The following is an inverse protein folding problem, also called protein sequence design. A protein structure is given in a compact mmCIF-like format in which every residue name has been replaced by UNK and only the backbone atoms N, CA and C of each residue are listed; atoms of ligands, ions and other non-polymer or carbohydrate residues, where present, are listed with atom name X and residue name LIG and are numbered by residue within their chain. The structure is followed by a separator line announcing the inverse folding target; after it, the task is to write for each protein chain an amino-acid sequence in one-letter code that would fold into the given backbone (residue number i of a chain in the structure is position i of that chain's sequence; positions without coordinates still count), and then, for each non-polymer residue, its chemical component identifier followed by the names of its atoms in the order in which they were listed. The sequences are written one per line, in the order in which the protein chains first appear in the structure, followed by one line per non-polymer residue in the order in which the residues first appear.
data_IF_203386828329
#
_entry.id   IF_203386828329
#
_cell.length_a   1.000
_cell.length_b   1.000
_cell.length_c   1.000
_cell.angle_alpha   90.00
_cell.angle_beta   90.00
_cell.angle_gamma   90.00
#
_symmetry.space_group_name_H-M   'P 1'
#
loop_
_entity.id
_entity.type
_entity.pdbx_description
1 polymer ?
#
# COMPACT_ATOMS: atom_id res chain seq x y z
N UNK A 1 44.15 -59.74 -14.25
CA UNK A 1 43.52 -61.12 -14.30
C UNK A 1 42.38 -61.53 -15.11
N UNK A 2 42.52 -61.29 -16.33
CA UNK A 2 41.91 -61.29 -17.39
C UNK A 2 42.05 -62.78 -18.22
N UNK A 3 43.32 -63.59 -18.17
CA UNK A 3 43.47 -64.87 -18.78
C UNK A 3 43.60 -65.59 -18.19
N UNK A 4 42.53 -66.51 -17.28
CA UNK A 4 42.87 -67.41 -16.85
C UNK A 4 41.90 -68.83 -16.54
N UNK A 5 40.57 -68.20 -17.17
CA UNK A 5 39.45 -68.90 -17.32
C UNK A 5 39.41 -69.35 -19.08
N UNK A 6 39.98 -69.63 -19.71
CA UNK A 6 40.67 -69.78 -21.13
C UNK A 6 40.02 -71.42 -21.38
N UNK A 7 38.66 -71.84 -22.14
CA UNK A 7 38.56 -72.42 -22.69
C UNK A 7 38.84 -74.45 -22.58
N UNK A 8 38.36 -74.56 -20.72
CA UNK A 8 38.26 -76.25 -21.19
C UNK A 8 36.81 -76.05 -20.08
N UNK A 9 35.81 -76.19 -21.81
CA UNK A 9 34.09 -76.67 -21.08
C UNK A 9 34.49 -77.55 -20.24
N UNK A 10 33.67 -77.26 -18.66
CA UNK A 10 33.07 -78.77 -17.58
C UNK A 10 32.31 -79.45 -18.63
N UNK A 11 32.12 -79.63 -19.29
CA UNK A 11 32.09 -80.72 -20.27
C UNK A 11 33.17 -81.16 -20.68
N UNK A 12 34.16 -80.73 -21.27
CA UNK A 12 35.51 -81.31 -21.46
C UNK A 12 36.25 -81.80 -20.45
N UNK A 13 35.97 -81.67 -19.23
CA UNK A 13 36.80 -82.08 -17.89
C UNK A 13 36.25 -83.39 -17.36
N UNK A 14 35.09 -83.30 -17.82
CA UNK A 14 33.93 -84.00 -17.14
C UNK A 14 34.15 -85.51 -18.12
N UNK A 15 33.84 -85.20 -19.45
CA UNK A 15 33.97 -86.07 -20.35
C UNK A 15 35.48 -86.80 -20.61
N UNK A 16 36.26 -86.08 -20.36
CA UNK A 16 37.72 -86.77 -20.27
C UNK A 16 37.89 -87.26 -18.50
N UNK A 17 37.07 -87.60 -17.45
CA UNK A 17 37.10 -88.12 -16.81
C UNK A 17 36.18 -88.73 -16.86
N UNK A 18 35.39 -89.11 -16.68
CA UNK A 18 34.72 -90.09 -17.21
C UNK A 18 35.05 -91.39 -18.40
N UNK A 19 36.21 -90.81 -19.40
CA UNK A 19 36.76 -91.65 -20.62
C UNK A 19 37.54 -92.39 -19.63
N UNK A 20 38.24 -91.29 -18.35
CA UNK A 20 39.36 -91.84 -17.88
C UNK A 20 39.06 -93.09 -16.98
N UNK A 21 37.75 -92.76 -16.48
CA UNK A 21 37.10 -93.97 -15.15
C UNK A 21 36.67 -94.55 -16.50
N UNK A 22 36.24 -94.73 -17.16
CA UNK A 22 35.69 -96.12 -18.20
C UNK A 22 37.13 -96.84 -18.76
N UNK A 23 38.39 -96.23 -19.07
CA UNK A 23 39.28 -96.79 -19.19
C UNK A 23 39.81 -97.54 -18.07
N UNK A 24 39.45 -96.78 -16.78
CA UNK A 24 40.22 -97.44 -15.40
C UNK A 24 39.22 -98.93 -15.24
N UNK A 25 37.85 -98.84 -15.32
CA UNK A 25 37.49 -100.01 -15.32
C UNK A 25 37.51 -100.85 -16.48
N UNK A 26 37.54 -100.38 -17.85
CA UNK A 26 38.47 -101.37 -18.21
C UNK A 26 39.21 -102.34 -18.31
N UNK A 27 40.72 -101.47 -17.66
CA UNK A 27 42.18 -102.17 -17.11
C UNK A 27 41.50 -103.14 -15.85
N UNK A 28 40.59 -102.57 -15.00
CA UNK A 28 40.36 -103.57 -13.72
C UNK A 28 39.84 -104.90 -14.36
N UNK A 29 38.34 -105.16 -15.58
CA UNK A 29 38.56 -105.86 -15.82
C UNK A 29 39.34 -106.63 -16.80
N UNK A 30 40.38 -106.36 -17.48
CA UNK A 30 41.03 -107.09 -18.33
C UNK A 30 42.10 -107.96 -16.99
N UNK A 31 42.28 -107.04 -16.23
CA UNK A 31 42.74 -107.75 -15.08
C UNK A 31 42.10 -109.33 -14.09
N UNK A 32 40.77 -108.73 -13.85
CA UNK A 32 39.94 -109.57 -13.76
C UNK A 32 39.78 -110.88 -14.87
N UNK A 33 39.70 -110.81 -15.60
CA UNK A 33 40.00 -111.83 -16.42
C UNK A 33 40.89 -112.78 -16.81
N UNK A 34 42.28 -111.90 -16.64
CA UNK A 34 43.14 -112.87 -16.25
C UNK A 34 43.84 -113.87 -15.34
N UNK A 35 42.56 -113.25 -14.21
CA UNK A 35 42.81 -114.00 -13.14
C UNK A 35 41.78 -115.32 -13.35
N UNK A 36 41.19 -115.58 -14.34
CA UNK A 36 39.76 -116.85 -14.21
C UNK A 36 40.70 -117.30 -15.12
N UNK A 37 41.96 -117.40 -15.87
CA UNK A 37 42.44 -117.70 -16.93
C UNK A 37 41.87 -119.86 -15.95
N UNK A 38 42.72 -120.22 -15.46
CA UNK A 38 42.79 -121.74 -15.07
C UNK A 38 41.60 -122.59 -14.85
N UNK A 39 40.27 -121.77 -14.19
CA UNK A 39 38.86 -122.29 -13.82
C UNK A 39 38.10 -122.84 -14.77
N UNK A 40 37.92 -122.37 -16.56
CA UNK A 40 37.18 -122.54 -16.88
C UNK A 40 37.65 -123.14 -18.20
N UNK A 41 37.34 -124.60 -18.38
CA UNK A 41 37.85 -125.25 -20.05
C UNK A 41 36.62 -124.81 -21.17
N UNK A 42 36.86 -123.08 -21.65
CA UNK A 42 36.04 -122.93 -22.44
C UNK A 42 37.24 -122.63 -23.77
N UNK A 43 36.82 -122.47 -24.89
CA UNK A 43 37.55 -122.53 -25.98
C UNK A 43 37.71 -121.48 -26.49
N UNK A 44 39.15 -121.01 -26.69
CA UNK A 44 39.91 -119.61 -26.86
C UNK A 44 38.98 -118.69 -27.59
N UNK A 45 38.19 -119.32 -28.72
CA UNK A 45 37.01 -118.00 -29.40
C UNK A 45 36.20 -117.54 -28.35
N UNK A 46 35.15 -118.43 -27.13
CA UNK A 46 34.28 -117.92 -26.54
C UNK A 46 34.36 -116.78 -25.11
N UNK A 47 35.98 -116.71 -24.98
CA UNK A 47 36.54 -115.59 -24.48
C UNK A 47 36.91 -114.56 -24.69
N UNK A 48 37.06 -114.81 -26.16
CA UNK A 48 37.51 -113.22 -26.90
C UNK A 48 35.98 -112.60 -26.78
N UNK A 49 35.02 -113.39 -27.45
CA UNK A 49 33.38 -113.01 -28.30
C UNK A 49 33.04 -112.40 -26.94
N UNK A 50 32.77 -113.09 -25.46
CA UNK A 50 32.41 -112.83 -24.19
C UNK A 50 33.09 -110.67 -23.72
N UNK A 51 34.75 -111.00 -24.04
CA UNK A 51 35.16 -110.00 -23.99
C UNK A 51 34.87 -108.86 -24.45
N UNK A 52 35.01 -108.67 -26.14
CA UNK A 52 34.50 -108.02 -26.82
C UNK A 52 32.70 -107.62 -26.57
N UNK A 53 31.62 -107.98 -25.78
CA UNK A 53 30.30 -108.32 -25.61
C UNK A 53 30.74 -107.41 -24.38
N UNK A 54 31.67 -107.50 -23.76
CA UNK A 54 31.64 -106.34 -22.44
C UNK A 54 32.20 -105.50 -22.32
N UNK A 55 33.64 -105.50 -23.47
CA UNK A 55 33.35 -104.03 -23.73
C UNK A 55 32.72 -103.24 -24.66
N UNK A 56 32.01 -103.78 -25.48
CA UNK A 56 30.93 -103.06 -26.40
C UNK A 56 30.10 -102.83 -24.82
N UNK A 57 29.41 -103.09 -24.12
CA UNK A 57 28.77 -102.71 -22.66
C UNK A 57 29.03 -101.88 -22.16
N UNK A 58 30.45 -101.52 -21.62
CA UNK A 58 31.46 -100.91 -20.79
C UNK A 58 31.29 -99.68 -21.83
N UNK A 59 31.57 -99.48 -23.22
CA UNK A 59 31.63 -98.59 -23.78
C UNK A 59 30.28 -97.45 -24.01
N UNK A 60 29.17 -98.60 -24.44
CA UNK A 60 27.47 -98.28 -23.89
C UNK A 60 27.01 -97.41 -23.10
N UNK A 61 28.03 -97.93 -21.95
CA UNK A 61 27.40 -97.40 -20.52
C UNK A 61 28.20 -95.85 -20.28
N UNK A 62 29.49 -96.04 -20.84
CA UNK A 62 29.57 -94.61 -20.48
C UNK A 62 29.53 -93.78 -21.61
N UNK A 63 29.42 -94.11 -22.70
CA UNK A 63 28.51 -93.18 -23.93
C UNK A 63 27.01 -93.21 -23.32
N UNK A 64 26.45 -93.74 -22.33
CA UNK A 64 24.79 -93.45 -21.95
C UNK A 64 25.40 -92.43 -20.61
N UNK A 65 26.06 -92.45 -19.67
CA UNK A 65 26.36 -91.65 -18.90
C UNK A 65 26.96 -90.27 -18.88
N UNK A 66 27.95 -90.73 -20.03
CA UNK A 66 28.42 -88.90 -20.59
C UNK A 66 27.11 -88.25 -21.40
N UNK A 67 26.54 -89.12 -22.12
CA UNK A 67 25.09 -88.45 -22.47
C UNK A 67 24.18 -87.88 -22.27
N UNK A 68 23.78 -88.19 -20.46
CA UNK A 68 23.20 -88.22 -19.51
C UNK A 68 23.67 -87.23 -18.97
N UNK A 69 24.66 -87.05 -18.50
CA UNK A 69 25.70 -85.86 -17.80
C UNK A 69 25.52 -84.71 -18.90
N UNK A 70 26.27 -84.58 -20.11
CA UNK A 70 26.30 -83.73 -20.71
C UNK A 70 24.38 -83.03 -21.15
N UNK A 71 23.70 -84.04 -21.20
CA UNK A 71 22.14 -83.25 -21.57
C UNK A 71 21.20 -82.75 -20.21
N UNK A 72 22.08 -83.26 -18.58
CA UNK A 72 20.84 -83.20 -17.98
C UNK A 72 21.77 -82.36 -16.39
N UNK A 73 22.87 -81.80 -16.54
CA UNK A 73 23.81 -81.49 -15.69
C UNK A 73 24.45 -80.23 -16.52
N UNK A 74 25.66 -80.17 -18.01
CA UNK A 74 26.43 -79.55 -18.95
C UNK A 74 25.52 -78.33 -19.40
N UNK A 75 24.16 -78.68 -19.89
CA UNK A 75 23.35 -78.51 -20.41
C UNK A 75 22.55 -77.24 -19.66
N UNK A 76 22.42 -77.45 -18.48
CA UNK A 76 21.78 -76.57 -17.82
C UNK A 76 22.31 -75.58 -17.07
N UNK A 77 23.65 -76.03 -16.37
CA UNK A 77 24.52 -74.68 -16.14
C UNK A 77 25.77 -73.88 -17.06
N UNK A 78 25.54 -74.39 -18.63
CA UNK A 78 25.64 -73.59 -19.82
C UNK A 78 24.49 -72.35 -19.97
N UNK A 79 23.15 -73.09 -20.02
CA UNK A 79 22.45 -72.19 -20.06
C UNK A 79 22.14 -70.80 -19.11
N UNK A 80 22.23 -71.38 -18.03
CA UNK A 80 22.52 -70.66 -16.81
C UNK A 80 23.47 -69.67 -16.45
N UNK A 81 24.87 -69.66 -17.05
CA UNK A 81 25.51 -69.36 -17.24
C UNK A 81 25.26 -68.29 -18.35
N UNK A 82 25.14 -68.48 -19.46
CA UNK A 82 24.57 -67.54 -20.80
C UNK A 82 23.57 -66.77 -20.08
N UNK A 83 22.97 -67.00 -19.40
CA UNK A 83 21.54 -66.58 -18.92
C UNK A 83 22.25 -65.24 -17.61
N UNK A 84 22.91 -65.78 -17.09
CA UNK A 84 23.72 -65.11 -16.06
C UNK A 84 24.08 -63.83 -16.90
N UNK A 85 24.94 -64.01 -17.55
CA UNK A 85 25.94 -62.80 -18.62
C UNK A 85 24.71 -61.97 -19.18
N UNK A 86 23.78 -62.55 -19.76
CA UNK A 86 22.46 -61.77 -20.73
C UNK A 86 21.86 -60.89 -19.66
N UNK A 87 21.90 -61.52 -18.42
CA UNK A 87 20.95 -60.50 -17.11
C UNK A 87 22.06 -59.91 -16.32
N UNK A 88 23.85 -59.68 -16.53
CA UNK A 88 24.18 -58.62 -16.27
C UNK A 88 24.57 -57.63 -17.27
N UNK A 89 24.44 -57.89 -18.38
CA UNK A 89 24.24 -57.12 -19.46
C UNK A 89 22.70 -56.29 -19.74
N UNK A 90 22.22 -56.83 -18.85
CA UNK A 90 20.58 -56.19 -18.62
C UNK A 90 19.67 -56.40 -19.93
N UNK A 91 20.30 -57.80 -20.71
CA UNK A 91 19.15 -58.28 -21.76
C UNK A 91 17.62 -59.52 -21.04
N UNK A 92 16.99 -58.42 -20.55
CA UNK A 92 16.02 -59.47 -20.02
C UNK A 92 14.95 -60.09 -20.47
N UNK A 93 15.25 -59.64 -21.67
CA UNK A 93 14.21 -60.63 -23.11
C UNK A 93 14.62 -61.62 -23.58
N UNK A 94 15.71 -62.53 -22.99
CA UNK A 94 16.71 -63.49 -23.46
C UNK A 94 15.28 -64.38 -23.10
N UNK A 95 14.94 -64.39 -22.13
CA UNK A 95 14.23 -65.36 -20.89
C UNK A 95 12.53 -65.70 -20.85
N UNK A 96 11.90 -64.92 -22.38
CA UNK A 96 10.34 -64.75 -22.84
C UNK A 96 9.87 -65.87 -23.04
N UNK A 97 10.73 -67.18 -22.84
CA UNK A 97 9.92 -68.46 -22.61
C UNK A 97 10.16 -68.91 -21.64
N UNK A 98 8.41 -68.69 -20.99
CA UNK A 98 8.06 -69.87 -19.50
C UNK A 98 8.28 -70.89 -20.12
N UNK A 99 9.35 -71.46 -19.58
CA UNK A 99 9.74 -73.10 -19.27
C UNK A 99 8.77 -72.98 -18.20
N UNK A 100 8.30 -73.97 -17.58
CA UNK A 100 7.34 -74.35 -16.36
C UNK A 100 8.36 -75.22 -15.61
N UNK A 101 9.49 -74.62 -14.83
CA UNK A 101 9.84 -74.89 -13.92
C UNK A 101 9.12 -76.06 -13.11
N UNK A 102 9.16 -76.82 -12.60
CA UNK A 102 8.19 -77.99 -11.46
C UNK A 102 8.81 -77.06 -10.07
N UNK A 103 7.92 -76.54 -9.00
CA UNK A 103 8.08 -76.00 -7.94
C UNK A 103 8.54 -76.93 -6.86
N UNK A 104 8.41 -78.53 -7.14
CA UNK A 104 8.63 -79.15 -6.24
C UNK A 104 9.61 -80.63 -6.45
N UNK A 105 10.53 -79.62 -7.58
CA UNK A 105 11.56 -80.64 -7.77
C UNK A 105 12.93 -81.14 -7.08
N UNK A 106 13.16 -82.55 -6.87
CA UNK A 106 14.35 -82.70 -5.39
C UNK A 106 15.34 -82.64 -6.53
N UNK A 107 15.41 -81.96 -7.51
CA UNK A 107 16.77 -82.07 -8.96
C UNK A 107 17.41 -81.07 -8.02
N UNK A 108 18.77 -80.81 -7.21
CA UNK A 108 19.28 -79.31 -7.14
C UNK A 108 19.42 -78.45 -8.58
N UNK A 109 19.56 -79.18 -9.65
CA UNK A 109 19.93 -78.43 -11.25
C UNK A 109 18.60 -77.50 -11.45
N UNK A 110 17.71 -78.32 -11.17
CA UNK A 110 16.36 -77.70 -11.27
C UNK A 110 15.26 -76.34 -10.08
N UNK A 111 16.04 -76.88 -9.58
CA UNK A 111 15.56 -75.27 -7.79
C UNK A 111 16.60 -74.54 -8.60
N UNK A 112 18.40 -74.56 -9.14
CA UNK A 112 18.36 -73.13 -9.22
C UNK A 112 18.24 -72.77 -10.38
N UNK A 113 17.85 -73.57 -11.64
CA UNK A 113 16.95 -73.20 -12.82
C UNK A 113 15.76 -72.06 -12.51
N UNK A 114 14.45 -72.94 -11.62
CA UNK A 114 13.53 -72.27 -11.12
C UNK A 114 14.58 -71.07 -9.83
N UNK A 115 15.26 -70.72 -9.33
CA UNK A 115 15.65 -69.75 -8.30
C UNK A 115 15.83 -68.64 -9.28
N UNK A 116 16.77 -68.93 -10.34
CA UNK A 116 17.43 -68.16 -11.31
C UNK A 116 15.70 -67.62 -12.20
N UNK A 117 14.91 -68.27 -12.38
CA UNK A 117 13.73 -68.07 -13.47
C UNK A 117 13.06 -66.67 -11.94
N UNK A 118 13.24 -66.88 -11.12
CA UNK A 118 12.16 -65.79 -10.44
C UNK A 118 13.37 -65.18 -9.95
N UNK A 119 14.60 -64.67 -10.06
CA UNK A 119 15.60 -63.80 -9.83
C UNK A 119 14.79 -62.70 -11.04
N UNK A 120 15.40 -63.54 -12.28
CA UNK A 120 14.81 -62.31 -13.75
C UNK A 120 13.87 -62.34 -13.52
N UNK A 121 12.46 -62.85 -13.17
CA UNK A 121 11.02 -62.34 -13.25
C UNK A 121 10.70 -61.08 -12.09
N UNK A 122 11.87 -61.06 -10.68
CA UNK A 122 11.70 -59.87 -9.95
C UNK A 122 12.57 -59.09 -10.50
N UNK A 123 13.95 -58.91 -11.15
CA UNK A 123 14.42 -58.03 -12.09
C UNK A 123 13.76 -57.23 -13.00
N UNK A 124 12.41 -57.79 -13.91
CA UNK A 124 11.83 -57.66 -14.60
C UNK A 124 10.58 -56.92 -14.19
N UNK A 125 10.22 -56.71 -12.80
CA UNK A 125 9.46 -56.55 -12.40
C UNK A 125 10.00 -55.03 -11.89
N UNK A 126 10.78 -54.94 -10.84
CA UNK A 126 11.79 -53.96 -10.71
C UNK A 126 11.98 -53.22 -12.19
N UNK A 127 12.32 -53.40 -13.15
CA UNK A 127 12.46 -52.72 -14.53
C UNK A 127 11.51 -52.28 -15.26
N UNK A 128 9.99 -52.51 -14.48
CA UNK A 128 9.17 -52.35 -15.14
C UNK A 128 8.43 -50.84 -14.08
N UNK A 129 8.53 -51.21 -12.95
CA UNK A 129 8.25 -50.02 -11.72
C UNK A 129 9.25 -48.94 -12.15
N UNK A 130 10.28 -48.91 -12.68
CA UNK A 130 11.49 -47.98 -13.07
C UNK A 130 10.94 -47.02 -14.41
N UNK A 131 10.72 -48.14 -15.25
CA UNK A 131 10.25 -47.24 -16.32
C UNK A 131 8.41 -46.53 -15.81
N UNK A 132 8.00 -46.75 -15.43
CA UNK A 132 6.84 -46.26 -14.86
C UNK A 132 7.36 -44.76 -14.06
N UNK A 133 8.30 -44.96 -12.86
CA UNK A 133 9.09 -43.98 -12.52
C UNK A 133 9.49 -43.18 -13.89
N UNK A 134 10.19 -43.52 -14.54
CA UNK A 134 11.06 -42.68 -16.03
C UNK A 134 9.84 -41.90 -16.57
N UNK A 135 8.95 -42.45 -17.02
CA UNK A 135 7.16 -42.04 -17.68
C UNK A 135 7.02 -41.30 -16.46
N UNK A 136 6.99 -40.70 -15.61
CA UNK A 136 6.59 -39.83 -14.57
C UNK A 136 5.69 -40.19 -13.59
N UNK A 137 5.04 -41.01 -14.09
CA UNK A 137 3.81 -42.26 -13.03
C UNK A 137 4.83 -42.13 -10.92
N UNK A 138 4.21 -41.04 -10.56
CA UNK A 138 4.44 -41.30 -9.03
C UNK A 138 3.15 -41.94 -8.48
N UNK A 139 2.32 -42.42 -8.98
CA UNK A 139 1.05 -43.16 -8.32
C UNK A 139 1.68 -44.74 -8.34
N UNK A 140 2.53 -45.49 -8.98
CA UNK A 140 3.29 -46.76 -9.05
C UNK A 140 3.07 -46.84 -7.23
N UNK A 141 2.88 -48.16 -7.19
CA UNK A 141 2.87 -48.96 -5.34
C UNK A 141 4.08 -50.12 -6.06
N UNK A 142 4.80 -49.61 -5.42
CA UNK A 142 6.83 -50.50 -5.52
C UNK A 142 6.21 -51.70 -4.62
N UNK A 143 6.23 -52.64 -4.97
CA UNK A 143 6.01 -53.92 -4.21
C UNK A 143 7.50 -54.32 -3.77
N UNK A 144 7.38 -54.50 -2.16
CA UNK A 144 8.56 -54.91 -1.72
C UNK A 144 8.73 -56.59 -1.15
N UNK A 145 9.49 -57.10 -1.75
CA UNK A 145 9.16 -58.86 -2.37
C UNK A 145 9.42 -59.60 -0.51
N UNK A 146 10.56 -59.14 0.06
CA UNK A 146 11.01 -59.52 1.21
C UNK A 146 11.16 -58.21 2.35
N UNK A 147 11.79 -58.70 3.40
CA UNK A 147 12.44 -57.62 4.06
C UNK A 147 13.88 -57.34 3.94
N UNK A 148 14.49 -57.90 3.45
CA UNK A 148 15.89 -57.99 2.71
C UNK A 148 16.05 -57.35 1.14
N UNK A 149 15.02 -56.69 0.46
CA UNK A 149 14.51 -56.10 -0.91
C UNK A 149 14.73 -54.65 -0.78
N UNK A 150 16.53 -54.13 -0.62
CA UNK A 150 17.43 -53.34 -0.52
C UNK A 150 16.79 -52.42 -1.89
N UNK A 151 16.54 -53.04 -3.05
CA UNK A 151 16.51 -52.34 -4.39
C UNK A 151 15.20 -51.92 -4.51
N UNK A 152 14.17 -52.40 -4.04
CA UNK A 152 12.83 -52.38 -3.64
C UNK A 152 12.21 -51.25 -2.54
N UNK A 153 13.08 -51.22 -1.75
CA UNK A 153 13.12 -49.90 -0.57
C UNK A 153 13.39 -49.05 -1.13
N UNK A 154 14.64 -49.00 -1.61
CA UNK A 154 15.37 -47.80 -2.42
C UNK A 154 14.82 -46.96 -3.77
N UNK A 155 13.80 -47.48 -4.49
CA UNK A 155 13.06 -47.16 -5.16
C UNK A 155 11.32 -46.91 -4.71
N UNK A 156 11.40 -47.10 -3.77
CA UNK A 156 9.67 -47.01 -2.82
C UNK A 156 10.17 -44.97 -2.17
N UNK A 157 11.62 -45.13 -1.89
CA UNK A 157 11.96 -44.34 -1.05
C UNK A 157 12.35 -43.32 -2.09
N UNK A 158 12.84 -43.19 -3.45
CA UNK A 158 12.87 -42.13 -4.65
C UNK A 158 11.56 -41.85 -4.90
N UNK A 159 10.74 -42.74 -5.13
CA UNK A 159 8.98 -42.62 -5.07
C UNK A 159 8.42 -41.21 -4.20
N UNK A 160 8.54 -42.19 -2.96
CA UNK A 160 7.93 -40.79 -2.29
C UNK A 160 9.06 -39.27 -2.11
N UNK A 161 10.28 -38.98 -2.08
CA UNK A 161 10.73 -38.42 -2.36
C UNK A 161 10.81 -37.27 -3.24
N UNK A 162 10.35 -37.94 -4.60
CA UNK A 162 10.49 -37.29 -5.92
C UNK A 162 8.54 -36.77 -5.70
N UNK A 163 7.83 -37.39 -5.30
CA UNK A 163 6.50 -37.02 -4.84
C UNK A 163 6.20 -35.89 -4.06
N UNK A 164 6.99 -35.72 -3.00
CA UNK A 164 7.28 -34.94 -2.05
C UNK A 164 7.76 -33.73 -2.78
N UNK A 165 8.77 -33.69 -3.17
CA UNK A 165 9.47 -32.16 -3.80
C UNK A 165 8.50 -32.02 -5.00
N UNK A 166 7.67 -32.75 -6.06
CA UNK A 166 7.02 -32.15 -6.76
C UNK A 166 5.56 -31.73 -6.39
N UNK A 167 5.44 -32.17 -5.20
CA UNK A 167 3.74 -32.00 -4.75
C UNK A 167 4.16 -30.60 -3.91
N UNK A 168 5.42 -30.34 -3.24
CA UNK A 168 5.77 -28.95 -3.17
C UNK A 168 5.69 -28.13 -3.75
N UNK A 169 6.59 -28.02 -5.13
CA UNK A 169 7.07 -27.16 -6.40
C UNK A 169 5.27 -27.15 -6.72
N UNK A 170 4.40 -27.84 -7.14
CA UNK A 170 2.81 -27.61 -7.34
C UNK A 170 2.42 -26.41 -6.46
N UNK A 171 2.17 -27.11 -5.42
CA UNK A 171 1.68 -26.34 -4.36
C UNK A 171 2.52 -24.79 -4.18
N UNK A 172 3.45 -24.38 -4.11
CA UNK A 172 3.97 -23.17 -4.43
C UNK A 172 4.03 -22.33 -5.62
N UNK A 173 4.25 -23.21 -6.46
CA UNK A 173 3.69 -22.54 -7.34
C UNK A 173 1.86 -21.95 -7.80
N UNK A 174 0.96 -23.03 -7.28
CA UNK A 174 -0.43 -22.54 -7.16
C UNK A 174 -0.27 -21.14 -5.86
N UNK A 175 0.21 -21.27 -5.37
CA UNK A 175 0.49 -19.85 -4.17
C UNK A 175 1.18 -19.16 -5.18
N UNK A 176 1.93 -18.78 -5.83
CA UNK A 176 2.62 -17.81 -6.46
C UNK A 176 1.74 -17.48 -7.28
N UNK A 177 0.93 -18.23 -8.28
CA UNK A 177 -0.27 -17.62 -9.04
C UNK A 177 -1.21 -17.00 -8.52
N UNK A 178 -1.34 -17.29 -7.26
CA UNK A 178 -2.44 -16.93 -6.63
C UNK A 178 -2.33 -15.37 -5.87
N UNK A 179 -1.13 -15.66 -5.11
CA UNK A 179 -0.87 -14.21 -4.61
C UNK A 179 -0.34 -12.85 -5.75
N UNK A 180 0.27 -14.08 -7.00
CA UNK A 180 0.29 -12.80 -7.96
C UNK A 180 -1.00 -11.95 -8.50
N UNK A 181 -1.76 -13.03 -8.73
CA UNK A 181 -3.08 -12.48 -9.19
C UNK A 181 -3.68 -10.93 -8.34
N UNK A 182 -3.25 -11.44 -7.03
CA UNK A 182 -4.49 -10.35 -5.78
C UNK A 182 -3.51 -9.32 -5.81
N UNK A 183 -2.18 -9.21 -5.88
CA UNK A 183 -1.03 -8.20 -6.14
C UNK A 183 -1.37 -7.47 -7.52
N UNK A 184 -1.57 -7.92 -8.48
CA UNK A 184 -2.27 -7.31 -10.13
C UNK A 184 -3.68 -6.29 -9.69
N UNK A 185 -4.61 -7.27 -9.23
CA UNK A 185 -5.69 -6.34 -8.66
C UNK A 185 -5.49 -4.82 -7.30
N UNK A 186 -4.61 -5.48 -6.38
CA UNK A 186 -4.27 -4.89 -5.40
C UNK A 186 -3.75 -3.34 -6.73
N UNK A 187 -3.05 -3.51 -7.30
CA UNK A 187 -1.82 -2.67 -8.00
C UNK A 187 -3.03 -2.00 -8.69
N UNK A 188 -3.59 -2.74 -10.02
CA UNK A 188 -4.79 -1.83 -10.49
C UNK A 188 -6.14 -0.53 -9.51
N UNK A 189 -6.18 -1.26 -8.50
CA UNK A 189 -7.08 0.02 -7.41
C UNK A 189 -6.33 0.79 -7.04
N UNK A 190 -5.08 0.51 -6.49
CA UNK A 190 -3.80 1.56 -6.59
C UNK A 190 -3.86 2.98 -7.73
N UNK A 191 -3.74 1.94 -8.81
CA UNK A 191 -3.85 3.27 -10.16
C UNK A 191 -4.67 3.68 -10.59
N UNK A 192 -5.91 3.01 -10.15
CA UNK A 192 -7.62 4.03 -10.50
C UNK A 192 -7.46 5.13 -9.17
N UNK A 193 -7.24 4.46 -7.82
CA UNK A 193 -7.15 6.00 -6.46
C UNK A 193 -5.96 6.75 -6.89
N UNK A 194 -4.96 6.25 -7.89
CA UNK A 194 -3.69 7.79 -7.66
C UNK A 194 -4.51 8.74 -8.88
N UNK A 195 -5.06 7.77 -9.91
CA UNK A 195 -5.89 8.59 -11.36
C UNK A 195 -7.30 9.23 -10.47
N UNK A 196 -8.10 9.05 -9.45
CA UNK A 196 -8.88 9.98 -9.07
C UNK A 196 -8.25 11.09 -8.14
N UNK A 197 -7.33 10.52 -7.49
CA UNK A 197 -6.04 11.02 -6.23
C UNK A 197 -6.07 12.80 -7.14
N UNK A 198 -5.12 12.36 -8.02
CA UNK A 198 -4.46 13.38 -9.43
C UNK A 198 -5.59 14.25 -9.61
N UNK A 199 -6.80 13.93 -10.31
CA UNK A 199 -7.71 14.53 -10.29
C UNK A 199 -8.65 15.64 -8.78
N UNK A 200 -8.63 14.81 -8.17
CA UNK A 200 -8.85 15.61 -7.03
C UNK A 200 -7.58 17.14 -6.74
N UNK A 201 -6.36 16.41 -6.87
CA UNK A 201 -5.48 17.60 -6.82
C UNK A 201 -5.46 18.62 -7.81
N UNK A 202 -5.84 18.46 -9.23
CA UNK A 202 -6.10 19.84 -10.35
C UNK A 202 -7.01 20.32 -9.55
N UNK A 203 -8.16 20.22 -8.95
CA UNK A 203 -9.40 20.89 -8.28
C UNK A 203 -8.85 21.84 -7.31
N UNK A 204 -8.38 21.38 -6.49
CA UNK A 204 -7.64 21.66 -5.11
C UNK A 204 -6.63 22.58 -5.95
N UNK A 205 -5.46 22.55 -6.87
CA UNK A 205 -5.01 23.98 -7.11
C UNK A 205 -5.53 24.63 -8.10
N UNK A 206 -6.60 24.20 -8.78
CA UNK A 206 -7.53 25.75 -9.09
C UNK A 206 -8.11 26.37 -7.85
N UNK A 207 -8.67 25.28 -7.10
CA UNK A 207 -8.98 26.33 -5.54
C UNK A 207 -8.15 27.04 -4.95
N UNK A 208 -6.83 26.93 -5.02
CA UNK A 208 -5.39 27.60 -4.75
C UNK A 208 -5.33 28.79 -5.41
N UNK A 209 -5.51 28.87 -6.19
CA UNK A 209 -5.42 29.84 -7.65
C UNK A 209 -6.40 30.74 -7.24
N UNK A 210 -7.75 30.50 -7.05
CA UNK A 210 -8.88 31.62 -7.25
C UNK A 210 -8.73 31.96 -5.50
N UNK A 211 -8.20 31.34 -4.33
CA UNK A 211 -7.96 32.02 -3.21
C UNK A 211 -6.54 32.72 -2.98
N UNK A 212 -5.75 32.49 -3.67
CA UNK A 212 -4.43 33.30 -3.46
C UNK A 212 -5.25 35.05 -3.91
N UNK A 213 -5.85 34.46 -5.16
CA UNK A 213 -6.09 35.63 -6.24
C UNK A 213 -7.34 36.62 -4.99
N UNK A 214 -7.98 36.22 -4.44
CA UNK A 214 -8.77 36.83 -3.65
C UNK A 214 -8.00 37.23 -2.36
N UNK A 215 -7.32 36.21 -1.79
CA UNK A 215 -6.21 36.71 -0.27
C UNK A 215 -5.34 38.09 -0.85
N UNK A 216 -4.71 38.40 -2.22
CA UNK A 216 -3.75 39.42 -2.72
C UNK A 216 -5.28 40.64 -3.09
N UNK A 217 -5.91 40.32 -3.84
CA UNK A 217 -7.57 41.84 -3.80
C UNK A 217 -7.98 42.21 -2.50
N UNK A 218 -7.67 40.98 -1.38
CA UNK A 218 -8.10 41.41 0.01
C UNK A 218 -7.08 42.29 0.57
N UNK A 219 -5.51 42.11 0.45
CA UNK A 219 -4.77 43.18 0.91
C UNK A 219 -5.02 44.30 0.29
N UNK A 220 -4.75 43.80 -1.13
CA UNK A 220 -5.01 45.80 -1.70
C UNK A 220 -6.12 46.14 -1.42
N UNK A 221 -7.10 46.08 -0.77
CA UNK A 221 -8.47 47.01 -0.42
C UNK A 221 -8.25 46.93 0.64
N UNK A 222 -7.51 46.36 1.54
CA UNK A 222 -7.26 46.80 2.92
C UNK A 222 -6.12 48.14 2.48
N UNK A 223 -5.11 47.94 1.72
CA UNK A 223 -3.95 49.28 1.49
C UNK A 223 -5.64 50.17 1.45
N UNK A 224 -5.85 50.31 0.18
CA UNK A 224 -7.30 51.05 -0.18
C UNK A 224 -7.67 51.88 0.93
N UNK A 225 -8.22 51.07 1.87
CA UNK A 225 -9.06 51.39 2.88
C UNK A 225 -8.34 52.15 4.26
N UNK A 226 -6.90 51.54 4.13
CA UNK A 226 -6.29 52.24 4.96
C UNK A 226 -5.81 53.91 4.74
N UNK A 227 -5.72 54.14 3.46
CA UNK A 227 -5.38 55.15 2.52
C UNK A 227 -6.43 56.14 2.73
N UNK A 228 -7.53 55.72 2.49
CA UNK A 228 -9.19 56.48 2.68
C UNK A 228 -9.25 56.82 4.21
N UNK A 229 -8.83 55.69 4.79
CA UNK A 229 -8.90 56.58 6.50
C UNK A 229 -8.17 57.73 7.21
N UNK A 230 -7.07 57.29 6.67
CA UNK A 230 -6.27 58.53 6.99
C UNK A 230 -6.61 59.85 6.17
N UNK A 231 -6.62 59.58 5.34
CA UNK A 231 -7.82 60.98 4.41
C UNK A 231 -8.56 62.07 5.32
N UNK A 232 -9.78 60.48 5.53
CA UNK A 232 -10.69 60.87 6.51
C UNK A 232 -9.76 61.30 7.95
N UNK A 233 -9.34 60.87 8.63
CA UNK A 233 -8.34 61.03 10.02
C UNK A 233 -8.42 62.71 9.74
N UNK A 234 -7.68 63.17 8.66
CA UNK A 234 -6.49 64.45 8.28
C UNK A 234 -7.73 65.86 7.97
N UNK A 235 -8.99 64.75 7.34
CA UNK A 235 -10.37 66.35 7.19
C UNK A 235 -10.87 66.20 8.45
N UNK A 236 -11.45 65.40 9.57
CA UNK A 236 -11.63 65.55 10.90
C UNK A 236 -10.78 66.43 11.82
N UNK A 237 -9.12 66.30 11.95
CA UNK A 237 -9.01 67.08 12.69
C UNK A 237 -8.59 68.37 12.10
N UNK A 238 -8.93 68.65 10.48
CA UNK A 238 -8.53 70.05 9.91
C UNK A 238 -10.03 70.44 10.62
N UNK A 239 -11.43 69.72 10.20
CA UNK A 239 -12.64 70.15 10.52
C UNK A 239 -12.68 70.70 12.26
N UNK A 240 -12.07 70.01 13.22
CA UNK A 240 -11.67 70.48 14.35
C UNK A 240 -10.55 71.53 14.22
N UNK A 241 -9.78 72.07 13.43
CA UNK A 241 -8.73 73.02 13.76
C UNK A 241 -9.50 74.61 13.71
N UNK A 242 -10.85 73.89 12.40
CA UNK A 242 -11.82 75.23 12.04
C UNK A 242 -12.61 75.60 13.07
N UNK A 243 -13.26 74.53 13.96
CA UNK A 243 -14.26 74.68 15.21
C UNK A 243 -13.32 75.40 15.79
N UNK A 244 -12.24 74.98 16.45
CA UNK A 244 -11.55 75.83 17.50
C UNK A 244 -11.22 77.84 16.59
N UNK A 245 -11.10 77.65 15.50
CA UNK A 245 -11.44 79.11 14.75
C UNK A 245 -12.92 79.91 15.38
N UNK A 246 -13.75 78.90 15.06
CA UNK A 246 -15.35 79.54 15.14
C UNK A 246 -15.29 79.83 16.47
N UNK A 247 -15.24 79.08 17.38
CA UNK A 247 -15.16 79.22 18.90
C UNK A 247 -14.78 80.44 19.48
N UNK A 248 -13.21 80.51 19.03
CA UNK A 248 -12.69 82.19 18.91
C UNK A 248 -13.60 83.28 18.74
N UNK A 249 -13.70 82.93 17.29
CA UNK A 249 -14.81 84.07 16.85
C UNK A 249 -16.03 84.60 17.93
N UNK A 250 -16.57 83.28 18.07
CA UNK A 250 -18.07 83.38 19.29
C UNK A 250 -17.60 84.47 20.75
N UNK A 251 -16.48 83.85 20.84
CA UNK A 251 -15.67 84.37 21.98
C UNK A 251 -15.36 86.01 22.16
N UNK A 252 -15.00 86.23 20.65
CA UNK A 252 -14.88 87.68 20.59
C UNK A 252 -16.07 88.43 19.94
N UNK A 253 -16.98 87.81 19.35
CA UNK A 253 -18.61 88.19 19.27
C UNK A 253 -18.93 88.59 20.55
N UNK A 254 -19.14 87.32 21.47
CA UNK A 254 -19.77 87.54 23.01
C UNK A 254 -18.74 88.73 23.46
N UNK A 255 -17.61 89.50 23.73
CA UNK A 255 -17.00 90.46 24.08
C UNK A 255 -17.64 92.02 23.54
N UNK A 256 -17.46 91.53 22.31
CA UNK A 256 -18.13 92.61 21.51
C UNK A 256 -19.22 93.14 21.95
N UNK A 257 -20.34 92.10 22.03
CA UNK A 257 -21.85 92.30 22.68
C UNK A 257 -21.54 92.68 24.57
N UNK A 258 -20.69 92.27 25.00
CA UNK A 258 -21.13 92.82 26.24
C UNK A 258 -20.17 94.49 26.26
N UNK A 259 -19.25 94.62 25.67
CA UNK A 259 -19.15 96.01 25.18
C UNK A 259 -20.13 97.24 25.01
N UNK A 260 -20.66 96.51 23.82
CA UNK A 260 -21.83 97.37 23.37
C UNK A 260 -22.63 97.73 24.62
N UNK A 261 -23.20 96.40 25.43
CA UNK A 261 -23.84 96.25 26.60
C UNK A 261 -23.23 97.54 27.37
N UNK A 262 -22.32 98.00 27.80
CA UNK A 262 -21.75 98.78 28.86
C UNK A 262 -21.92 100.26 28.11
N UNK A 263 -21.82 100.60 26.34
CA UNK A 263 -22.03 101.61 26.53
C UNK A 263 -23.60 102.24 26.31
N UNK A 264 -24.36 100.75 25.69
CA UNK A 264 -25.42 101.54 26.15
C UNK A 264 -26.17 101.98 27.49
N UNK A 265 -25.74 100.95 28.49
CA UNK A 265 -25.86 101.25 29.87
C UNK A 265 -25.36 103.28 29.67
N UNK A 266 -23.81 103.47 29.99
CA UNK A 266 -23.92 104.90 29.35
C UNK A 266 -24.62 106.17 28.82
N UNK A 267 -25.58 105.34 28.01
CA UNK A 267 -25.85 106.20 27.35
C UNK A 267 -27.59 106.75 28.01
N UNK A 268 -28.30 105.17 28.81
CA UNK A 268 -28.65 105.32 29.77
C UNK A 268 -28.98 106.23 31.06
N UNK A 269 -27.32 106.22 31.34
CA UNK A 269 -27.40 106.66 32.47
C UNK A 269 -27.08 108.20 32.21
N UNK A 270 -26.94 108.80 30.64
CA UNK A 270 -26.97 110.23 30.01
C UNK A 270 -28.15 110.51 30.05
N UNK A 271 -29.04 109.52 29.64
CA UNK A 271 -30.38 110.33 29.24
C UNK A 271 -31.19 110.43 30.60
N UNK A 272 -31.01 109.60 31.75
CA UNK A 272 -31.26 109.75 33.14
C UNK A 272 -30.64 111.13 33.07
N UNK A 273 -29.12 111.23 33.60
CA UNK A 273 -28.88 112.69 33.88
C UNK A 273 -29.76 113.82 33.21
N UNK A 274 -29.76 114.00 32.10
CA UNK A 274 -30.42 115.30 30.67
C UNK A 274 -31.84 114.79 31.38
N UNK A 275 -32.97 114.18 31.16
CA UNK A 275 -33.85 114.28 32.12
C UNK A 275 -34.17 114.81 33.00
N UNK A 276 -33.35 114.65 34.47
CA UNK A 276 -33.07 115.35 35.68
C UNK A 276 -32.72 116.36 35.16
N UNK A 277 -31.70 116.83 34.68
CA UNK A 277 -31.45 118.88 33.93
C UNK A 277 -32.06 119.67 33.58
N UNK A 278 -33.17 118.93 32.82
CA UNK A 278 -33.99 119.35 32.25
C UNK A 278 -36.17 119.41 33.00
N UNK A 279 -35.98 118.44 33.73
CA UNK A 279 -36.87 118.81 34.90
C UNK A 279 -36.05 120.26 35.56
N UNK A 280 -35.06 120.32 36.05
CA UNK A 280 -34.54 121.17 36.63
C UNK A 280 -34.80 122.60 36.22
N UNK A 281 -34.58 122.43 34.90
CA UNK A 281 -34.26 124.09 34.39
C UNK A 281 -35.90 124.02 33.74
N UNK A 282 -36.56 123.39 33.96
CA UNK A 282 -38.30 123.49 33.54
C UNK A 282 -38.62 124.11 35.01
N UNK A 283 -38.43 124.04 35.64
CA UNK A 283 -38.62 123.96 37.44
C UNK A 283 -37.85 125.84 37.58
N UNK A 284 -36.95 125.85 37.35
CA UNK A 284 -36.59 127.01 37.70
C UNK A 284 -36.96 128.35 36.38
N UNK A 285 -36.87 127.65 35.00
CA UNK A 285 -37.71 128.36 34.04
C UNK A 285 -39.50 128.77 34.44
N UNK A 286 -40.27 127.60 35.22
CA UNK A 286 -41.31 127.55 36.02
C UNK A 286 -41.23 129.54 36.81
N UNK A 287 -40.09 129.38 37.67
CA UNK A 287 -40.08 129.92 39.04
C UNK A 287 -39.65 131.76 37.92
N UNK A 288 -39.16 131.75 37.32
CA UNK A 288 -38.76 132.91 36.86
C UNK A 288 -40.15 133.66 35.79
N UNK A 289 -41.34 133.00 35.81
CA UNK A 289 -42.88 133.38 35.43
C UNK A 289 -42.06 133.95 34.01
N UNK A 290 -43.15 135.16 33.94
CA UNK A 290 -43.27 135.68 32.07
C UNK A 290 -41.83 135.26 31.03
N UNK A 291 -40.24 135.73 32.10
CA UNK A 291 -39.34 135.71 31.44
C UNK A 291 -38.91 134.66 30.89
N UNK A 292 -39.44 133.16 31.81
CA UNK A 292 -39.06 132.28 31.36
C UNK A 292 -39.83 131.35 30.30
N UNK A 293 -41.31 131.51 30.25
CA UNK A 293 -41.58 130.54 29.13
C UNK A 293 -41.00 130.01 27.88
N UNK A 294 -39.86 130.83 27.10
CA UNK A 294 -39.33 130.37 26.38
C UNK A 294 -38.14 129.36 26.64
N UNK A 295 -37.83 129.47 27.81
CA UNK A 295 -37.10 128.48 28.36
C UNK A 295 -37.53 127.44 28.74
N UNK A 296 -38.89 127.13 29.07
CA UNK A 296 -39.75 126.07 29.63
C UNK A 296 -40.24 125.35 28.61
N UNK A 297 -39.93 125.82 27.64
CA UNK A 297 -40.40 125.34 26.38
C UNK A 297 -39.47 124.19 25.78
N UNK A 298 -38.18 124.73 25.89
CA UNK A 298 -36.82 124.07 25.39
C UNK A 298 -36.87 123.43 26.67
N UNK A 299 -36.84 123.61 27.51
CA UNK A 299 -36.57 122.64 28.60
C UNK A 299 -38.12 121.16 28.86
N UNK A 300 -38.97 121.38 28.55
CA UNK A 300 -39.97 119.98 28.28
C UNK A 300 -39.51 119.50 27.04
N UNK A 301 -38.95 119.77 25.65
CA UNK A 301 -38.35 119.25 24.17
C UNK A 301 -37.33 118.57 24.43
N UNK A 302 -36.08 118.71 25.48
CA UNK A 302 -34.96 118.10 26.18
C UNK A 302 -35.46 117.21 27.21
N UNK A 303 -36.88 117.08 27.85
CA UNK A 303 -36.75 116.14 28.67
C UNK A 303 -37.65 114.83 27.65
N UNK A 304 -38.12 115.59 26.90
CA UNK A 304 -38.88 114.74 25.98
C UNK A 304 -37.77 113.47 25.13
N UNK A 305 -37.47 114.50 24.50
CA UNK A 305 -35.62 114.03 23.65
C UNK A 305 -35.25 112.80 24.82
N UNK A 306 -35.08 113.90 26.47
CA UNK A 306 -34.09 112.15 26.88
C UNK A 306 -34.93 111.09 27.36
N UNK A 307 -36.22 111.42 27.48
CA UNK A 307 -37.14 110.11 27.25
C UNK A 307 -37.18 109.06 26.20
N UNK A 308 -36.86 109.59 25.11
CA UNK A 308 -37.13 108.79 23.80
C UNK A 308 -35.70 108.28 23.75
N UNK A 309 -34.82 109.13 24.22
CA UNK A 309 -33.08 108.16 24.19
C UNK A 309 -32.80 107.19 25.47
N UNK A 310 -33.80 107.58 26.35
CA UNK A 310 -33.81 106.20 27.62
C UNK A 310 -34.29 104.84 27.04
N UNK A 311 -35.98 105.30 26.33
CA UNK A 311 -36.38 104.42 25.67
C UNK A 311 -35.53 103.69 24.17
N UNK A 312 -34.79 104.09 23.53
CA UNK A 312 -33.86 103.28 22.60
C UNK A 312 -32.97 102.69 23.29
N UNK A 313 -32.26 103.36 24.22
CA UNK A 313 -31.46 102.36 25.10
C UNK A 313 -31.65 101.34 25.48
N UNK A 314 -33.43 101.04 26.24
CA UNK A 314 -33.78 100.04 26.46
C UNK A 314 -34.14 98.59 25.97
N UNK A 315 -34.80 99.31 24.60
CA UNK A 315 -34.81 98.32 23.87
C UNK A 315 -33.22 97.83 22.72
N UNK A 316 -32.57 98.75 22.95
CA UNK A 316 -31.12 98.16 22.03
C UNK A 316 -30.82 97.10 23.09
N UNK A 317 -30.66 97.41 24.93
CA UNK A 317 -30.29 96.17 25.50
C UNK A 317 -30.80 95.13 25.34
N UNK A 318 -32.50 95.63 25.43
CA UNK A 318 -32.96 94.04 25.07
C UNK A 318 -32.63 93.18 23.52
N UNK A 319 -32.42 93.64 22.57
CA UNK A 319 -31.56 93.43 21.52
C UNK A 319 -30.53 92.69 21.62
N UNK A 320 -29.46 93.34 22.41
CA UNK A 320 -28.30 92.95 23.02
C UNK A 320 -28.40 91.30 23.21
N UNK A 321 -29.16 91.57 24.67
CA UNK A 321 -29.49 90.36 25.35
C UNK A 321 -29.62 89.25 24.44
N UNK A 322 -30.75 89.87 23.47
CA UNK A 322 -31.22 88.61 22.77
C UNK A 322 -30.60 87.99 21.66
N UNK A 323 -29.21 88.49 21.17
CA UNK A 323 -27.94 88.79 20.98
C UNK A 323 -27.30 87.30 21.18
N UNK A 324 -27.00 88.01 22.38
CA UNK A 324 -26.20 87.01 23.45
C UNK A 324 -26.52 85.43 23.53
N UNK A 325 -27.81 85.94 23.91
CA UNK A 325 -28.31 84.14 24.16
C UNK A 325 -28.12 83.86 22.64
N UNK A 326 -28.05 84.32 21.73
CA UNK A 326 -27.92 83.71 20.24
C UNK A 326 -27.00 82.83 19.93
N UNK A 327 -25.87 84.18 20.74
CA UNK A 327 -24.17 83.55 20.44
C UNK A 327 -24.07 82.28 21.51
N UNK A 328 -24.24 82.19 22.91
CA UNK A 328 -24.69 81.31 24.19
C UNK A 328 -25.13 79.87 23.15
N UNK A 329 -25.93 80.15 22.77
CA UNK A 329 -26.53 78.84 21.36
C UNK A 329 -25.52 78.10 20.79
N UNK A 330 -25.16 79.57 19.88
CA UNK A 330 -24.08 78.62 18.41
C UNK A 330 -22.99 78.64 19.11
N UNK A 331 -22.18 78.60 20.19
CA UNK A 331 -21.05 77.95 21.11
C UNK A 331 -21.37 77.00 21.77
N UNK A 332 -22.29 76.52 21.96
CA UNK A 332 -22.57 75.55 22.33
C UNK A 332 -23.09 74.50 21.45
N UNK A 333 -23.70 74.70 20.57
CA UNK A 333 -23.49 74.46 18.93
C UNK A 333 -21.92 73.63 18.38
N UNK A 334 -21.52 74.52 18.58
CA UNK A 334 -20.22 74.46 17.77
C UNK A 334 -18.80 73.49 18.39
N UNK A 335 -19.16 74.09 19.99
CA UNK A 335 -18.49 72.68 21.03
C UNK A 335 -19.06 71.43 20.64
N UNK A 336 -20.45 71.26 20.54
CA UNK A 336 -20.77 69.86 20.58
C UNK A 336 -20.31 69.49 19.53
N UNK A 337 -20.20 70.10 18.30
CA UNK A 337 -19.26 69.58 16.58
C UNK A 337 -18.19 69.53 16.81
N UNK A 338 -17.01 70.21 17.25
CA UNK A 338 -15.73 69.99 17.78
C UNK A 338 -15.64 69.14 18.57
N UNK A 339 -16.47 68.18 19.79
CA UNK A 339 -16.60 66.68 20.03
C UNK A 339 -16.56 65.62 19.28
N UNK A 340 -17.73 65.86 18.75
CA UNK A 340 -18.26 64.96 17.59
C UNK A 340 -17.07 64.42 16.70
N UNK A 341 -16.48 65.73 15.96
CA UNK A 341 -15.53 65.31 14.54
C UNK A 341 -14.02 64.63 15.49
N UNK A 342 -14.15 64.84 16.85
CA UNK A 342 -12.78 65.06 17.59
C UNK A 342 -13.17 63.36 17.88
N UNK A 343 -14.19 62.76 18.51
CA UNK A 343 -14.72 61.24 18.22
C UNK A 343 -14.45 60.49 17.05
N UNK A 344 -15.18 61.27 15.82
CA UNK A 344 -15.00 60.62 14.55
C UNK A 344 -13.31 60.52 14.45
N UNK A 345 -12.74 60.98 14.49
CA UNK A 345 -11.02 61.18 14.27
C UNK A 345 -10.75 60.23 15.29
N UNK A 346 -10.99 59.83 16.67
CA UNK A 346 -10.56 58.75 17.04
C UNK A 346 -11.21 57.82 16.20
N UNK A 347 -12.45 57.15 16.14
CA UNK A 347 -13.01 55.94 15.39
C UNK A 347 -12.55 55.27 14.12
N UNK A 348 -12.03 56.62 13.61
CA UNK A 348 -11.76 56.37 12.17
C UNK A 348 -10.23 56.08 12.13
N UNK A 349 -9.50 56.34 13.07
CA UNK A 349 -7.51 55.80 13.76
C UNK A 349 -7.99 53.93 14.07
N UNK A 350 -9.25 53.97 14.48
CA UNK A 350 -9.16 52.75 15.19
C UNK A 350 -9.50 51.49 14.26
N UNK A 351 -10.40 52.13 13.42
CA UNK A 351 -10.71 51.51 11.84
C UNK A 351 -9.46 51.41 10.94
N UNK A 352 -8.21 52.39 10.74
CA UNK A 352 -7.08 52.40 9.99
C UNK A 352 -6.00 51.55 10.74
N UNK A 353 -6.07 50.63 11.87
CA UNK A 353 -5.44 49.83 12.57
C UNK A 353 -5.99 48.81 12.57
N UNK A 354 -7.08 48.20 12.52
CA UNK A 354 -7.73 47.21 11.80
C UNK A 354 -7.58 46.93 10.38
N UNK A 355 -7.47 47.58 9.74
CA UNK A 355 -7.89 47.17 8.33
C UNK A 355 -5.92 47.12 8.14
N UNK A 356 -5.77 47.63 8.69
CA UNK A 356 -3.85 47.20 8.83
C UNK A 356 -3.56 45.88 9.18
N UNK A 357 -3.59 45.42 10.49
CA UNK A 357 -4.42 44.58 10.37
C UNK A 357 -4.53 43.58 9.54
N UNK A 358 -6.03 43.74 9.32
CA UNK A 358 -6.26 42.87 8.24
C UNK A 358 -5.68 42.77 6.64
N UNK A 359 -4.37 43.78 6.33
CA UNK A 359 -3.88 44.11 5.19
C UNK A 359 -2.40 42.93 5.96
N UNK A 360 -1.66 42.92 6.89
CA UNK A 360 -1.00 42.09 7.31
C UNK A 360 -0.87 40.62 7.24
N UNK A 361 -2.48 40.29 7.82
CA UNK A 361 -2.72 39.05 8.31
C UNK A 361 -3.39 38.44 6.83
N UNK A 362 -3.83 39.30 5.37
CA UNK A 362 -3.44 38.92 4.08
C UNK A 362 -2.43 38.63 3.60
N UNK A 363 -1.33 39.34 3.52
CA UNK A 363 -0.15 39.24 3.43
C UNK A 363 0.63 37.70 3.78
N UNK A 364 0.42 37.23 5.36
CA UNK A 364 0.58 36.32 5.68
C UNK A 364 -0.42 34.97 5.14
N UNK A 365 -1.30 35.27 5.20
CA UNK A 365 -2.22 34.37 4.32
C UNK A 365 -1.77 33.51 3.00
N UNK A 366 -1.38 34.70 1.61
CA UNK A 366 -0.88 34.79 0.79
C UNK A 366 0.65 33.64 1.03
N UNK A 367 1.80 34.10 1.72
CA UNK A 367 2.64 33.31 1.94
C UNK A 367 2.38 31.62 2.71
N UNK A 368 1.05 31.41 3.45
CA UNK A 368 0.58 30.26 4.19
C UNK A 368 0.33 29.65 2.48
N UNK A 369 -0.25 30.31 1.65
CA UNK A 369 -1.47 29.95 0.03
C UNK A 369 0.03 28.72 -0.19
N UNK A 370 1.18 29.87 -0.91
CA UNK A 370 2.25 29.41 -1.53
C UNK A 370 3.19 27.61 -1.05
N UNK A 371 2.89 28.14 0.41
CA UNK A 371 3.48 26.76 1.04
C UNK A 371 2.59 25.77 1.15
N UNK A 372 1.01 25.84 1.18
CA UNK A 372 -0.08 24.70 0.47
C UNK A 372 0.14 24.57 -0.61
N UNK A 373 0.79 25.39 -1.50
CA UNK A 373 0.71 25.16 -3.04
C UNK A 373 2.09 24.25 -3.43
N UNK A 374 3.42 24.18 -3.05
CA UNK A 374 4.73 23.40 -3.03
C UNK A 374 3.96 22.18 -2.50
N UNK A 375 3.63 22.21 -1.01
CA UNK A 375 2.66 21.00 -0.36
C UNK A 375 2.18 20.38 -1.28
N UNK A 376 0.92 20.49 -2.19
CA UNK A 376 0.18 19.88 -3.13
C UNK A 376 1.19 19.04 -4.15
N UNK A 377 2.17 19.83 -4.59
CA UNK A 377 2.97 19.33 -5.94
C UNK A 377 3.97 18.54 -5.10
N UNK A 378 4.78 18.15 -4.08
CA UNK A 378 4.88 17.25 -3.28
C UNK A 378 3.97 16.41 -3.44
N UNK A 379 3.01 16.00 -3.35
CA UNK A 379 1.39 15.06 -2.79
C UNK A 379 1.21 14.94 -4.20
N UNK A 380 1.20 15.34 -5.48
CA UNK A 380 1.23 15.40 -7.21
C UNK A 380 2.17 14.21 -7.70
N UNK A 381 3.26 14.41 -7.10
CA UNK A 381 4.65 13.79 -7.26
C UNK A 381 4.70 12.66 -6.80
N UNK A 382 4.12 12.80 -5.19
CA UNK A 382 3.48 11.13 -4.92
C UNK A 382 2.78 9.69 -5.43
N UNK A 383 1.37 10.87 -5.77
CA UNK A 383 0.44 10.72 -6.70
C UNK A 383 0.86 9.64 -7.91
N UNK A 384 1.34 10.39 -8.61
CA UNK A 384 2.46 10.38 -10.23
C UNK A 384 3.31 8.85 -9.84
N UNK A 385 3.98 8.58 -8.66
CA UNK A 385 4.95 7.40 -8.36
C UNK A 385 4.07 6.30 -8.34
N UNK A 386 3.08 6.72 -7.78
CA UNK A 386 2.13 5.69 -7.15
C UNK A 386 1.56 5.21 -8.78
N UNK A 387 1.21 5.60 -9.54
CA UNK A 387 0.29 4.74 -10.78
C UNK A 387 1.72 4.18 -11.52
N UNK A 388 2.60 5.13 -11.24
CA UNK A 388 3.91 4.12 -12.20
C UNK A 388 4.19 3.03 -11.63
N UNK A 389 4.09 2.97 -10.29
CA UNK A 389 4.77 2.26 -9.30
C UNK A 389 3.40 0.56 -9.82
N UNK A 390 2.15 1.88 -9.35
CA UNK A 390 0.87 0.34 -9.17
C UNK A 390 1.43 -0.46 -10.73
N UNK A 391 1.30 0.45 -11.92
CA UNK A 391 1.28 -0.44 -13.19
C UNK A 391 2.80 -1.10 -13.60
N UNK A 392 4.18 -0.74 -12.85
CA UNK A 392 5.23 -1.83 -12.95
C UNK A 392 4.78 -3.35 -12.11
N UNK A 393 3.98 -2.71 -10.84
CA UNK A 393 3.44 -3.86 -10.23
C UNK A 393 2.66 -4.82 -10.47
N UNK A 394 1.38 -4.47 -11.19
CA UNK A 394 0.56 -4.91 -12.03
C UNK A 394 1.59 -5.80 -13.24
N UNK A 395 2.25 -4.96 -13.80
CA UNK A 395 3.12 -6.03 -15.35
C UNK A 395 4.15 -7.30 -14.31
N UNK A 396 4.81 -6.95 -13.01
CA UNK A 396 5.36 -7.85 -12.62
C UNK A 396 4.71 -8.83 -11.98
N UNK A 397 3.80 -8.63 -11.65
CA UNK A 397 2.31 -9.76 -11.01
C UNK A 397 2.44 -10.82 -12.19
N UNK A 398 1.94 -10.05 -13.51
CA UNK A 398 1.34 -10.59 -14.59
C UNK A 398 2.61 -11.73 -15.04
N UNK A 399 3.62 -11.24 -14.76
CA UNK A 399 4.75 -12.04 -15.37
C UNK A 399 4.86 -12.98 -14.80
N UNK A 400 5.43 -13.22 -12.92
CA UNK A 400 5.23 -13.94 -11.95
C UNK A 400 4.20 -14.92 -12.29
N UNK A 401 2.91 -15.09 -12.52
CA UNK A 401 1.65 -15.77 -12.35
C UNK A 401 1.90 -16.64 -14.19
N UNK A 402 2.52 -15.98 -14.92
CA UNK A 402 2.82 -16.78 -16.01
C UNK A 402 4.32 -17.57 -16.09
N UNK A 403 5.39 -17.40 -15.11
CA UNK A 403 6.36 -17.91 -14.52
C UNK A 403 5.65 -19.34 -13.58
N UNK A 404 4.86 -18.95 -12.64
CA UNK A 404 4.35 -20.17 -11.70
C UNK A 404 3.41 -20.79 -12.99
N UNK A 405 2.71 -20.33 -14.11
CA UNK A 405 2.14 -21.19 -14.79
C UNK A 405 3.41 -22.38 -16.04
N UNK A 406 4.19 -21.56 -16.49
CA UNK A 406 5.00 -22.56 -16.77
C UNK A 406 6.01 -23.41 -15.58
N UNK A 407 5.96 -23.03 -14.75
CA UNK A 407 6.67 -24.31 -14.02
C UNK A 407 5.43 -25.30 -13.49
N UNK A 408 4.40 -25.12 -13.13
CA UNK A 408 3.55 -26.23 -13.28
C UNK A 408 3.39 -26.79 -14.58
N UNK A 409 3.41 -26.42 -15.21
CA UNK A 409 3.59 -26.82 -17.03
C UNK A 409 4.95 -28.09 -16.82
N UNK A 410 5.72 -27.17 -16.67
CA UNK A 410 6.64 -28.16 -16.52
C UNK A 410 6.52 -29.56 -15.51
N UNK A 411 6.31 -29.35 -15.00
CA UNK A 411 6.20 -30.13 -13.24
C UNK A 411 5.01 -31.22 -14.00
N UNK A 412 4.08 -30.86 -14.56
CA UNK A 412 2.50 -31.60 -15.17
C UNK A 412 3.10 -33.19 -15.74
N UNK A 413 4.08 -33.31 -16.28
CA UNK A 413 5.10 -34.59 -16.90
C UNK A 413 4.75 -35.51 -15.31
N UNK A 414 4.96 -34.97 -14.55
CA UNK A 414 4.66 -36.09 -13.29
C UNK A 414 3.19 -36.14 -12.50
N UNK A 415 2.91 -37.57 -12.88
CA UNK A 415 1.05 -38.01 -12.05
C UNK A 415 1.82 -38.35 -11.02
N UNK A 416 1.05 -37.39 -9.84
CA UNK A 416 0.78 -36.88 -8.55
C UNK A 416 -0.03 -37.92 -7.62
N UNK A 417 -0.07 -38.49 -6.83
CA UNK A 417 -1.21 -39.46 -6.39
C UNK A 417 -1.73 -38.17 -5.48
N UNK A 418 -2.74 -38.00 -5.99
CA UNK A 418 -3.71 -37.19 -5.41
C UNK A 418 -3.97 -38.03 -4.12
N UNK A 419 -3.33 -37.39 -2.81
CA UNK A 419 -3.87 -37.52 -1.82
C UNK A 419 -5.11 -37.02 -1.59
N UNK A 420 -6.67 -37.96 -1.51
CA UNK A 420 -7.53 -37.96 -0.69
C UNK A 420 -7.52 -37.05 0.39
N UNK A 421 -7.32 -35.76 0.80
CA UNK A 421 -7.31 -34.88 1.38
C UNK A 421 -8.74 -35.28 2.50
N UNK A 422 -9.09 -36.17 3.52
CA UNK A 422 -10.18 -36.76 3.69
C UNK A 422 -10.86 -35.51 4.28
N UNK A 423 -12.01 -34.83 3.39
CA UNK A 423 -12.75 -34.06 4.03
C UNK A 423 -13.64 -35.09 4.88
N UNK A 424 -13.17 -34.53 6.15
CA UNK A 424 -13.94 -34.96 7.55
C UNK A 424 -14.94 -33.58 7.50
N UNK A 425 -15.97 -33.72 6.74
CA UNK A 425 -17.29 -33.24 6.89
C UNK A 425 -16.79 -32.57 8.61
N UNK A 426 -15.94 -31.94 8.82
CA UNK A 426 -16.78 -31.35 10.11
C UNK A 426 -17.39 -29.68 9.92
N UNK A 427 -18.78 -29.59 10.11
CA UNK A 427 -19.46 -28.67 10.37
C UNK A 427 -19.37 -27.20 9.13
N UNK A 428 -20.23 -27.53 8.13
CA UNK A 428 -20.92 -26.32 7.73
C UNK A 428 -21.76 -25.27 8.80
N UNK A 429 -20.61 -24.89 9.90
CA UNK A 429 -21.44 -23.30 10.41
C UNK A 429 -20.56 -22.35 10.29
N UNK A 430 -21.03 -20.81 10.44
CA UNK A 430 -19.89 -19.67 10.11
C UNK A 430 -18.48 -19.65 9.35
N UNK A 431 -19.20 -19.22 8.39
CA UNK A 431 -18.31 -18.26 7.12
C UNK A 431 -18.03 -16.67 8.35
N UNK A 432 -16.73 -16.66 8.37
CA UNK A 432 -16.83 -15.25 9.13
C UNK A 432 -17.23 -14.42 8.07
N UNK A 433 -19.05 -13.98 8.03
CA UNK A 433 -19.12 -12.78 7.51
C UNK A 433 -17.86 -11.47 7.38
N UNK A 434 -17.32 -11.30 6.54
CA UNK A 434 -16.99 -9.80 6.17
C UNK A 434 -18.18 -8.66 6.01
N UNK A 435 -18.16 -7.97 7.01
CA UNK A 435 -18.98 -7.65 7.56
C UNK A 435 -18.46 -6.22 6.27
N UNK A 436 -19.53 -6.23 5.26
CA UNK A 436 -19.36 -4.97 4.48
C UNK A 436 -19.69 -3.75 5.39
N UNK A 437 -18.91 -2.97 5.85
CA UNK A 437 -18.80 -1.36 6.48
C UNK A 437 -19.56 -0.73 5.31
N UNK A 438 -20.97 -0.78 4.48
CA UNK A 438 -21.24 0.24 4.27
C UNK A 438 -20.86 1.78 4.66
N UNK A 439 -19.96 2.26 4.28
CA UNK A 439 -19.30 3.95 5.04
C UNK A 439 -20.48 4.63 4.37
N UNK A 440 -22.04 4.58 4.43
CA UNK A 440 -22.63 5.44 4.11
C UNK A 440 -22.73 6.56 5.40
N UNK A 441 -21.86 7.73 5.11
CA UNK A 441 -22.50 9.01 5.54
C UNK A 441 -21.73 9.05 7.37
N UNK A 442 -20.73 9.60 7.67
CA UNK A 442 -19.85 9.45 8.74
C UNK A 442 -20.07 11.10 8.52
N UNK A 443 -21.24 11.84 9.05
CA UNK A 443 -21.77 13.36 9.06
C UNK A 443 -20.66 13.51 9.80
N UNK A 444 -19.46 14.61 9.62
CA UNK A 444 -18.74 15.03 10.41
C UNK A 444 -19.61 16.00 11.03
N UNK A 445 -20.38 15.81 12.08
CA UNK A 445 -21.00 17.05 13.56
C UNK A 445 -19.74 17.40 14.13
N UNK A 446 -19.22 18.77 13.84
CA UNK A 446 -18.28 19.70 14.54
C UNK A 446 -18.94 19.85 15.38
N UNK A 447 -18.95 19.77 16.54
CA UNK A 447 -19.15 20.33 17.89
C UNK A 447 -17.98 21.50 18.04
N UNK A 448 -18.73 23.00 18.32
CA UNK A 448 -17.78 24.24 18.42
C UNK A 448 -17.07 23.99 19.56
N UNK A 449 -17.31 22.69 20.24
CA UNK A 449 -16.36 22.91 21.71
C UNK A 449 -14.90 22.95 22.15
N UNK A 450 -13.95 22.05 21.04
CA UNK A 450 -12.94 21.79 20.78
C UNK A 450 -11.48 22.76 20.58
N UNK A 451 -12.24 23.60 19.72
CA UNK A 451 -11.50 24.88 19.34
C UNK A 451 -10.94 25.54 20.50
N UNK A 452 -9.48 25.19 21.27
CA UNK A 452 -8.59 25.67 21.97
C UNK A 452 -7.73 24.65 22.86
N UNK A 453 -7.38 23.57 22.43
CA UNK A 453 -5.98 22.98 23.03
C UNK A 453 -5.69 22.14 21.93
N UNK A 454 -4.49 22.85 21.27
CA UNK A 454 -2.87 22.14 21.25
C UNK A 454 -2.32 23.53 20.20
#
# INVERSE_FOLDING_TARGET
MKKWYAKKSIARKLISSFIAMGIFILVLCLLALNGAAPVVRLSSLTVIVLTGVLLLLCLAVAYMTVRYFKRNVVGYIVGLTTGLDKLTDGELAYFDNDGSYDRNSKDETERIAAAFVRLVLASREKVADTKQIADGDLTTHIHIKCDGDMLGAALLDLVHNTHRVVSSIFSAADQVASGSTLVADSSFALSQGATEQASAIQQLTASLVDIASQTNLNAKNAEKANELAQKAKSHAATGNAHMKGMLSAMDEINDSSANIGKIIKVIDDIAFQTNILALNAAVEAARAGQHGKGFAVVAEEVRNLAAKSANAAKETTALIEGSNKKVDAGTKIANDTAEALGLIASQVADAADLVSSIAQASNEQAHAIEQINNGIQQVSQVVSTNAATSEESAAASEELSSQAAQLKDTVSVFKLKREKKGITKGSADKAPQLSGSTAAGQKISLSDGDFGKY
#
